data_IF_181792326583
#
_entry.id   IF_181792326583
#
_cell.length_a   1.000
_cell.length_b   1.000
_cell.length_c   1.000
_cell.angle_alpha   90.00
_cell.angle_beta   90.00
_cell.angle_gamma   90.00
#
_symmetry.space_group_name_H-M   'P 1'
#
loop_
_entity.id
_entity.type
_entity.pdbx_description
1 polymer ?
#
# COMPACT_ATOMS: atom_id res chain seq x y z
N UNK A 1 38.82 49.64 -61.45
CA UNK A 1 39.37 49.50 -59.73
C UNK A 1 39.46 50.33 -59.30
N UNK A 2 38.64 50.75 -58.13
CA UNK A 2 39.01 52.02 -57.15
C UNK A 2 40.15 51.95 -56.70
N UNK A 3 40.80 52.74 -56.55
CA UNK A 3 42.65 52.90 -55.83
C UNK A 3 42.37 53.34 -54.46
N UNK A 4 42.89 52.04 -53.86
CA UNK A 4 42.73 51.75 -52.03
C UNK A 4 43.15 52.85 -51.55
N UNK A 5 42.24 53.60 -50.89
CA UNK A 5 43.05 55.04 -49.55
C UNK A 5 42.61 54.18 -48.37
N UNK A 6 43.61 54.49 -47.48
CA UNK A 6 44.38 53.93 -46.27
C UNK A 6 44.07 55.33 -45.27
N UNK A 7 43.68 55.10 -44.49
CA UNK A 7 43.43 56.56 -43.34
C UNK A 7 44.80 55.81 -42.05
N UNK A 8 45.71 57.00 -42.56
CA UNK A 8 46.52 57.09 -41.59
C UNK A 8 46.29 57.62 -39.81
N UNK A 9 46.94 56.60 -39.11
CA UNK A 9 46.52 56.80 -37.92
C UNK A 9 47.80 57.49 -36.99
N UNK A 10 47.45 58.45 -36.35
CA UNK A 10 48.23 59.01 -35.73
C UNK A 10 48.17 58.25 -33.73
N UNK A 11 48.34 57.37 -33.72
CA UNK A 11 48.34 56.28 -32.75
C UNK A 11 50.00 55.91 -32.30
N UNK A 12 50.28 56.78 -31.07
CA UNK A 12 51.90 55.78 -31.05
C UNK A 12 51.86 54.48 -30.30
N UNK A 13 50.76 53.43 -30.41
CA UNK A 13 50.58 52.63 -29.94
C UNK A 13 50.97 51.62 -30.80
N UNK A 14 51.81 50.52 -31.14
CA UNK A 14 52.73 49.14 -31.82
C UNK A 14 51.62 47.87 -31.31
N UNK A 15 51.08 48.11 -30.16
CA UNK A 15 51.14 46.73 -29.69
C UNK A 15 49.61 46.29 -30.07
N UNK A 16 49.74 45.10 -29.85
CA UNK A 16 48.23 44.53 -30.56
C UNK A 16 47.69 43.91 -29.67
N UNK A 17 47.31 44.99 -28.47
CA UNK A 17 46.60 45.03 -27.12
C UNK A 17 45.45 45.29 -27.21
N UNK A 18 44.38 45.51 -26.57
CA UNK A 18 43.22 45.71 -26.68
C UNK A 18 43.46 47.21 -25.29
N UNK A 19 42.85 48.66 -25.72
CA UNK A 19 42.83 49.45 -24.64
C UNK A 19 41.90 48.77 -23.55
N UNK A 20 42.62 49.44 -22.53
CA UNK A 20 41.94 49.26 -20.86
C UNK A 20 40.76 49.15 -20.37
N UNK A 21 39.79 50.21 -21.48
CA UNK A 21 38.97 50.41 -21.49
C UNK A 21 37.40 49.20 -21.73
N UNK A 22 38.59 48.52 -22.83
CA UNK A 22 37.85 47.06 -23.05
C UNK A 22 37.78 46.08 -22.08
N UNK A 23 37.26 46.48 -20.56
CA UNK A 23 37.15 45.68 -19.56
C UNK A 23 35.25 45.04 -19.70
N UNK A 24 35.81 43.43 -19.81
CA UNK A 24 34.50 43.03 -19.92
C UNK A 24 33.66 42.69 -18.59
N UNK A 25 34.26 43.12 -17.46
CA UNK A 25 33.23 43.58 -16.31
C UNK A 25 32.63 44.52 -16.48
N UNK A 26 33.01 45.75 -17.49
CA UNK A 26 32.02 46.96 -17.64
C UNK A 26 30.58 46.25 -18.64
N UNK A 27 30.60 44.81 -18.49
CA UNK A 27 29.39 44.39 -19.44
C UNK A 27 28.42 44.74 -18.72
N UNK A 28 27.31 45.47 -19.26
CA UNK A 28 25.92 45.43 -19.03
C UNK A 28 25.73 43.86 -18.91
N UNK A 29 24.62 43.30 -18.14
CA UNK A 29 24.30 41.98 -17.47
C UNK A 29 22.91 41.99 -18.05
N UNK A 30 21.99 43.03 -18.04
CA UNK A 30 20.56 42.89 -18.88
C UNK A 30 20.84 44.33 -20.06
N UNK A 31 21.38 44.21 -20.87
CA UNK A 31 21.50 45.45 -21.92
C UNK A 31 20.05 44.90 -22.46
N UNK A 32 19.35 45.82 -22.81
CA UNK A 32 18.43 45.70 -23.89
C UNK A 32 18.53 44.82 -25.07
N UNK A 33 17.98 43.40 -25.35
CA UNK A 33 18.13 42.96 -26.28
C UNK A 33 16.84 42.70 -26.87
N UNK A 34 17.03 42.26 -28.24
CA UNK A 34 15.83 42.25 -29.24
C UNK A 34 14.53 41.01 -28.56
N UNK A 35 13.40 41.07 -28.82
CA UNK A 35 13.08 40.36 -27.95
C UNK A 35 11.67 39.50 -29.07
N UNK A 36 11.23 38.36 -29.30
CA UNK A 36 10.19 37.86 -30.41
C UNK A 36 10.59 37.79 -31.54
N UNK A 37 9.80 37.71 -32.47
CA UNK A 37 10.26 37.77 -34.42
C UNK A 37 11.35 38.31 -34.52
N UNK A 38 11.74 39.75 -34.30
CA UNK A 38 12.99 40.15 -34.76
C UNK A 38 14.40 39.90 -34.04
N UNK A 39 13.92 39.41 -32.66
CA UNK A 39 15.33 38.39 -32.32
C UNK A 39 15.39 36.88 -32.79
N UNK A 40 14.80 36.42 -33.65
CA UNK A 40 14.69 35.04 -33.85
C UNK A 40 15.18 35.30 -35.39
N UNK A 41 14.71 36.43 -36.09
CA UNK A 41 15.90 36.83 -37.35
C UNK A 41 17.30 37.27 -37.13
N UNK A 42 17.40 38.02 -35.62
CA UNK A 42 18.93 38.47 -35.89
C UNK A 42 20.03 38.01 -34.99
N UNK A 43 19.17 36.57 -33.88
CA UNK A 43 20.23 35.49 -33.44
C UNK A 43 21.11 34.30 -34.98
N UNK A 44 22.03 34.96 -34.41
CA UNK A 44 23.57 34.51 -35.28
C UNK A 44 23.48 32.86 -34.72
N UNK A 45 22.64 32.48 -34.41
CA UNK A 45 22.94 30.69 -34.01
C UNK A 45 23.42 29.64 -35.22
N UNK A 46 24.31 29.15 -34.95
CA UNK A 46 24.89 27.77 -36.16
C UNK A 46 25.12 26.48 -35.80
N UNK A 47 23.78 26.16 -35.38
CA UNK A 47 23.71 24.39 -35.26
C UNK A 47 24.33 23.63 -35.96
N UNK A 48 24.63 24.10 -37.94
CA UNK A 48 24.84 23.11 -38.64
C UNK A 48 26.59 22.79 -38.75
N UNK A 49 27.42 23.98 -38.18
CA UNK A 49 28.40 23.54 -37.90
C UNK A 49 29.58 23.07 -36.37
N UNK A 50 28.54 22.81 -35.97
CA UNK A 50 28.79 22.33 -34.48
C UNK A 50 28.37 20.54 -35.00
N UNK A 51 29.15 19.76 -34.36
CA UNK A 51 29.26 18.62 -34.36
C UNK A 51 27.79 17.97 -33.34
N UNK A 52 27.33 16.86 -34.23
CA UNK A 52 26.17 16.23 -33.26
C UNK A 52 26.93 15.44 -31.91
N UNK A 53 26.24 16.04 -30.75
CA UNK A 53 26.59 15.30 -29.76
C UNK A 53 26.27 13.46 -29.50
N UNK A 54 27.71 12.57 -29.51
CA UNK A 54 27.60 10.88 -29.28
C UNK A 54 26.44 10.42 -28.44
N UNK A 55 25.29 10.08 -29.07
CA UNK A 55 24.43 9.54 -28.39
C UNK A 55 24.78 8.51 -27.32
N UNK A 56 24.20 8.39 -26.27
CA UNK A 56 24.06 7.52 -25.58
C UNK A 56 24.09 6.01 -25.25
N UNK A 57 24.76 4.98 -24.60
CA UNK A 57 24.77 3.95 -25.41
C UNK A 57 23.41 2.79 -24.92
N UNK A 58 23.15 2.58 -26.59
CA UNK A 58 21.57 1.70 -26.33
C UNK A 58 21.73 0.45 -25.17
N UNK A 59 20.77 -0.15 -24.69
CA UNK A 59 20.60 -0.83 -23.88
C UNK A 59 21.20 -2.07 -24.03
N UNK A 60 22.24 -2.56 -23.05
CA UNK A 60 22.89 -3.59 -23.34
C UNK A 60 22.30 -5.25 -22.95
N UNK A 61 22.34 -6.12 -24.41
CA UNK A 61 21.35 -6.97 -24.10
C UNK A 61 21.97 -7.94 -22.75
N UNK A 62 20.84 -8.35 -21.64
CA UNK A 62 21.34 -8.87 -20.73
C UNK A 62 21.69 -10.89 -21.00
N UNK A 63 22.89 -11.05 -21.20
CA UNK A 63 22.89 -12.31 -21.15
C UNK A 63 22.65 -13.02 -19.79
N UNK A 64 22.72 -12.71 -19.05
CA UNK A 64 22.74 -13.60 -17.89
C UNK A 64 21.12 -13.42 -17.20
N UNK A 65 19.99 -13.36 -18.05
CA UNK A 65 18.46 -13.12 -17.73
C UNK A 65 17.82 -13.66 -16.76
N UNK A 66 18.46 -15.23 -17.32
CA UNK A 66 17.66 -16.65 -17.38
C UNK A 66 18.88 -16.81 -15.81
N UNK A 67 19.82 -16.40 -15.21
CA UNK A 67 20.23 -16.72 -14.31
C UNK A 67 19.77 -16.16 -13.24
N UNK A 68 19.15 -17.17 -12.09
CA UNK A 68 19.27 -16.45 -10.79
C UNK A 68 20.12 -15.68 -10.10
N UNK A 69 20.04 -14.28 -9.56
CA UNK A 69 20.79 -13.85 -8.61
C UNK A 69 21.13 -13.60 -7.40
N UNK A 70 19.99 -14.62 -7.27
CA UNK A 70 19.36 -13.81 -5.59
C UNK A 70 20.27 -15.64 -4.70
N UNK A 71 21.04 -16.26 -5.28
CA UNK A 71 21.79 -17.43 -4.88
C UNK A 71 20.85 -18.51 -3.68
N UNK A 72 19.43 -18.15 -4.08
CA UNK A 72 18.23 -19.13 -3.74
C UNK A 72 17.68 -19.90 -4.35
N UNK A 73 17.95 -20.97 -4.09
CA UNK A 73 17.14 -22.27 -4.99
C UNK A 73 16.09 -22.90 -4.00
N UNK A 74 14.86 -23.01 -4.34
CA UNK A 74 14.08 -24.18 -3.68
C UNK A 74 14.32 -25.43 -3.75
N UNK A 75 14.26 -26.23 -2.87
CA UNK A 75 14.31 -27.44 -2.59
C UNK A 75 13.35 -28.60 -3.42
N UNK A 76 13.58 -29.66 -3.34
CA UNK A 76 12.24 -30.04 -4.55
C UNK A 76 11.39 -30.79 -3.42
N UNK A 77 11.59 -31.12 -2.01
CA UNK A 77 10.75 -31.40 -0.82
C UNK A 77 9.74 -30.45 -0.89
N UNK A 78 10.23 -29.02 -0.96
CA UNK A 78 9.58 -27.68 -0.24
C UNK A 78 8.52 -27.14 -1.80
N UNK A 79 8.82 -27.83 -2.63
CA UNK A 79 8.05 -27.49 -3.88
C UNK A 79 6.78 -28.95 -4.25
N UNK A 80 7.06 -30.33 -3.53
CA UNK A 80 6.59 -31.07 -3.60
C UNK A 80 5.42 -30.94 -2.45
N UNK A 81 5.91 -30.14 -1.37
CA UNK A 81 4.46 -30.09 -0.22
C UNK A 81 3.94 -28.83 -0.42
N UNK A 82 4.10 -27.87 -1.36
CA UNK A 82 2.97 -26.68 -1.92
C UNK A 82 2.76 -26.91 -3.19
N UNK A 83 2.77 -28.42 -3.91
CA UNK A 83 2.36 -28.38 -5.16
C UNK A 83 1.85 -29.81 -5.31
N UNK A 84 2.03 -30.66 -4.49
CA UNK A 84 1.98 -32.15 -4.54
C UNK A 84 3.50 -32.51 -5.42
N UNK A 85 3.59 -34.10 -5.62
CA UNK A 85 4.39 -34.60 -6.19
C UNK A 85 3.65 -35.98 -6.63
N UNK A 86 4.52 -36.41 -8.32
CA UNK A 86 3.59 -37.36 -8.36
C UNK A 86 3.70 -39.03 -8.35
N UNK A 87 3.70 -39.00 -7.21
CA UNK A 87 4.33 -40.05 -6.82
C UNK A 87 3.05 -40.54 -5.86
N UNK A 88 2.01 -39.19 -5.17
CA UNK A 88 1.35 -39.62 -4.49
C UNK A 88 0.13 -39.23 -4.97
N UNK A 89 -0.10 -38.48 -6.33
CA UNK A 89 -1.08 -38.59 -7.08
C UNK A 89 -2.26 -39.73 -6.65
N UNK A 90 -2.11 -41.14 -7.00
CA UNK A 90 -3.26 -41.90 -6.69
C UNK A 90 -4.13 -41.83 -5.10
N UNK A 91 -3.23 -41.38 -3.85
CA UNK A 91 -3.37 -41.21 -2.46
C UNK A 91 -4.92 -40.13 -2.81
N UNK A 92 -4.12 -38.91 -3.73
CA UNK A 92 -4.67 -37.69 -3.76
C UNK A 92 -6.03 -37.77 -4.59
N UNK A 93 -6.06 -38.56 -5.35
CA UNK A 93 -7.01 -38.74 -6.23
C UNK A 93 -8.38 -39.39 -4.99
N UNK A 94 -7.82 -40.11 -4.64
CA UNK A 94 -8.69 -40.88 -3.45
C UNK A 94 -9.40 -40.06 -2.37
N UNK A 95 -8.50 -39.60 -1.84
CA UNK A 95 -8.83 -38.28 -1.27
C UNK A 95 -10.06 -37.37 -1.81
N UNK A 96 -9.79 -37.00 -2.97
CA UNK A 96 -10.42 -35.98 -3.71
C UNK A 96 -11.86 -36.85 -3.65
N UNK A 97 -11.58 -38.15 -4.29
CA UNK A 97 -13.00 -38.60 -4.50
C UNK A 97 -13.82 -38.41 -3.52
N UNK A 98 -13.04 -39.60 -1.93
CA UNK A 98 -13.46 -39.11 -0.64
C UNK A 98 -14.92 -37.74 -0.18
N UNK A 99 -13.99 -36.79 -0.64
CA UNK A 99 -14.52 -35.36 -0.27
C UNK A 99 -15.46 -35.19 -1.38
N UNK A 100 -15.22 -35.01 -2.52
CA UNK A 100 -16.27 -35.21 -3.62
C UNK A 100 -18.03 -35.90 -2.92
N UNK A 101 -17.32 -37.09 -2.33
CA UNK A 101 -18.37 -37.66 -1.76
C UNK A 101 -19.17 -37.16 -0.91
N UNK A 102 -18.36 -36.61 0.20
CA UNK A 102 -18.76 -36.52 1.13
C UNK A 102 -19.59 -34.73 0.74
N UNK A 103 -18.97 -34.06 0.11
CA UNK A 103 -19.77 -32.58 -0.05
C UNK A 103 -21.31 -32.55 -1.29
N UNK A 104 -21.07 -34.36 -2.39
CA UNK A 104 -22.89 -34.31 -2.55
C UNK A 104 -23.75 -34.86 -1.41
N UNK A 105 -23.07 -35.47 -0.20
CA UNK A 105 -23.73 -35.49 0.67
C UNK A 105 -24.21 -34.91 1.94
N UNK A 106 -23.11 -33.63 1.52
CA UNK A 106 -23.97 -32.14 2.17
C UNK A 106 -25.03 -31.67 1.45
N UNK A 107 -24.44 -31.89 0.01
CA UNK A 107 -25.75 -30.70 -0.36
C UNK A 107 -26.98 -31.50 -0.70
N UNK A 108 -27.39 -33.09 -1.09
CA UNK A 108 -28.29 -33.53 -0.75
C UNK A 108 -28.85 -33.47 1.06
N UNK A 109 -27.81 -32.88 1.93
CA UNK A 109 -28.38 -32.85 2.89
C UNK A 109 -28.91 -31.44 3.53
N UNK A 110 -29.34 -30.46 2.36
CA UNK A 110 -29.23 -29.08 2.39
C UNK A 110 -29.95 -29.00 1.31
N UNK A 111 -30.69 -29.55 0.71
CA UNK A 111 -31.81 -30.01 0.09
C UNK A 111 -32.60 -29.94 1.38
N UNK A 112 -33.74 -28.98 1.48
CA UNK A 112 -34.63 -29.17 2.52
C UNK A 112 -35.78 -30.24 2.10
N UNK A 113 -36.12 -31.54 2.63
CA UNK A 113 -36.89 -32.21 2.23
C UNK A 113 -38.38 -31.55 2.59
N UNK A 114 -39.24 -30.47 1.72
CA UNK A 114 -40.24 -29.83 1.95
C UNK A 114 -40.64 -30.26 2.87
N UNK A 115 -40.68 -29.34 4.16
CA UNK A 115 -41.41 -29.86 5.53
C UNK A 115 -43.22 -29.60 4.86
N UNK A 116 -43.41 -31.05 5.76
CA UNK A 116 -45.14 -31.62 5.25
C UNK A 116 -45.97 -30.16 5.95
N UNK A 117 -45.76 -29.30 5.10
CA UNK A 117 -46.64 -27.76 5.84
C UNK A 117 -48.41 -28.14 6.08
N UNK A 118 -48.38 -28.13 7.52
CA UNK A 118 -49.48 -27.49 8.10
C UNK A 118 -50.27 -26.67 7.12
N UNK A 119 -51.18 -26.82 6.92
CA UNK A 119 -52.03 -25.79 5.61
C UNK A 119 -52.22 -24.95 6.35
N UNK A 120 -52.04 -23.96 6.07
CA UNK A 120 -52.30 -22.24 6.11
C UNK A 120 -53.17 -22.07 7.43
N UNK A 121 -54.22 -22.80 7.59
CA UNK A 121 -55.34 -22.61 7.86
C UNK A 121 -55.15 -22.96 9.47
N UNK A 122 -54.68 -24.74 10.06
CA UNK A 122 -54.38 -25.14 10.97
C UNK A 122 -52.84 -24.55 11.34
N UNK A 123 -51.81 -23.54 10.84
CA UNK A 123 -51.45 -22.92 11.26
C UNK A 123 -52.06 -21.26 11.99
N UNK A 124 -52.78 -20.83 11.36
CA UNK A 124 -53.83 -19.75 11.87
C UNK A 124 -54.52 -19.94 13.33
N UNK A 125 -55.17 -21.47 13.18
CA UNK A 125 -56.01 -22.08 14.18
C UNK A 125 -55.41 -21.80 15.61
N UNK A 126 -53.99 -22.41 15.23
CA UNK A 126 -52.56 -22.77 16.08
C UNK A 126 -52.70 -21.90 16.67
N UNK A 127 -51.59 -20.78 15.99
CA UNK A 127 -51.84 -19.19 16.36
C UNK A 127 -52.82 -18.77 17.57
N UNK A 128 -54.13 -18.31 16.63
CA UNK A 128 -55.09 -18.30 17.36
C UNK A 128 -55.73 -19.03 19.14
N UNK A 129 -55.32 -20.31 19.09
CA UNK A 129 -55.52 -20.67 20.26
C UNK A 129 -53.99 -20.29 21.47
N UNK A 130 -53.10 -20.54 20.76
CA UNK A 130 -52.01 -19.64 21.55
C UNK A 130 -51.96 -18.53 22.23
N UNK A 131 -52.47 -17.70 21.55
CA UNK A 131 -53.78 -16.01 21.44
C UNK A 131 -54.02 -16.40 22.89
N UNK A 132 -55.42 -17.12 22.59
CA UNK A 132 -56.48 -17.34 23.82
C UNK A 132 -55.64 -17.95 24.89
N UNK A 133 -54.46 -19.08 24.88
CA UNK A 133 -54.48 -19.46 26.08
C UNK A 133 -53.45 -18.21 26.70
N UNK A 134 -52.95 -17.70 26.00
CA UNK A 134 -51.85 -16.40 26.89
C UNK A 134 -52.84 -15.69 27.12
N UNK A 135 -54.08 -15.01 26.54
CA UNK A 135 -55.00 -14.11 27.16
C UNK A 135 -55.57 -14.33 27.95
N UNK A 136 -55.70 -15.70 28.42
CA UNK A 136 -56.28 -16.45 29.76
C UNK A 136 -55.55 -16.18 31.01
N UNK A 137 -55.41 -14.64 31.54
CA UNK A 137 -54.50 -14.47 32.88
C UNK A 137 -55.23 -15.45 33.70
N UNK A 138 -54.55 -16.52 34.03
CA UNK A 138 -54.90 -17.03 35.39
C UNK A 138 -54.60 -15.88 36.64
N UNK A 139 -55.46 -15.90 37.02
CA UNK A 139 -55.42 -15.11 38.20
C UNK A 139 -54.69 -16.10 39.27
N UNK A 140 -52.88 -16.12 39.76
CA UNK A 140 -52.37 -16.87 40.54
C UNK A 140 -52.86 -16.22 42.32
N UNK A 141 -53.37 -17.74 43.15
CA UNK A 141 -53.70 -17.42 44.38
C UNK A 141 -52.29 -16.96 44.97
N UNK A 142 -52.13 -16.08 45.38
CA UNK A 142 -51.08 -15.76 46.28
C UNK A 142 -50.63 -16.40 47.44
N UNK A 143 -49.28 -17.21 47.29
CA UNK A 143 -48.81 -18.67 48.56
C UNK A 143 -48.41 -17.23 49.41
N UNK A 144 -49.07 -17.07 50.56
CA UNK A 144 -48.25 -16.54 51.47
C UNK A 144 -47.84 -17.41 52.47
N UNK A 145 -46.47 -17.80 52.77
CA UNK A 145 -46.14 -18.22 54.12
C UNK A 145 -44.56 -19.34 53.43
N UNK A 146 -43.73 -18.81 52.52
CA UNK A 146 -42.91 -19.80 51.91
C UNK A 146 -41.46 -18.78 51.84
N UNK A 147 -40.93 -18.37 52.72
CA UNK A 147 -39.91 -17.82 53.40
C UNK A 147 -38.51 -18.31 53.89
N UNK A 148 -39.10 -19.26 54.92
CA UNK A 148 -37.54 -20.65 54.60
C UNK A 148 -37.27 -21.33 53.89
N UNK A 149 -37.83 -20.96 52.45
CA UNK A 149 -37.19 -22.17 51.35
C UNK A 149 -35.91 -21.20 51.02
N UNK A 150 -35.67 -19.94 51.06
CA UNK A 150 -34.59 -19.28 50.30
C UNK A 150 -33.75 -18.89 51.18
N UNK A 151 -33.15 -19.02 52.53
CA UNK A 151 -32.38 -18.36 52.86
C UNK A 151 -30.95 -19.60 53.87
N UNK A 152 -31.22 -20.89 52.79
CA UNK A 152 -30.79 -21.79 52.83
C UNK A 152 -29.45 -22.42 52.26
N UNK A 153 -28.63 -21.06 51.57
CA UNK A 153 -27.62 -21.58 50.22
C UNK A 153 -26.28 -20.86 50.80
N UNK A 154 -25.77 -21.87 51.02
CA UNK A 154 -23.95 -21.12 51.08
C UNK A 154 -23.38 -21.10 50.13
N UNK A 155 -23.19 -20.18 50.04
CA UNK A 155 -22.35 -19.00 48.83
C UNK A 155 -20.78 -20.40 48.44
N UNK A 156 -21.10 -20.92 48.07
CA UNK A 156 -19.73 -21.63 46.94
C UNK A 156 -19.00 -20.44 46.30
N UNK A 157 -18.17 -20.28 46.92
CA UNK A 157 -16.90 -19.13 45.71
C UNK A 157 -15.79 -20.07 45.44
N UNK A 158 -15.45 -19.74 44.00
CA UNK A 158 -14.82 -20.79 42.99
C UNK A 158 -13.61 -19.80 43.57
N UNK A 159 -12.42 -20.16 44.14
CA UNK A 159 -11.28 -20.18 44.50
C UNK A 159 -10.17 -20.55 43.25
N UNK A 160 -9.62 -19.61 42.80
CA UNK A 160 -8.96 -19.47 41.25
C UNK A 160 -7.37 -19.36 41.92
N UNK A 161 -6.67 -20.39 42.25
CA UNK A 161 -5.55 -20.42 42.50
C UNK A 161 -4.90 -20.65 41.47
N UNK A 162 -3.45 -19.87 40.76
CA UNK A 162 -3.10 -20.01 39.79
C UNK A 162 -1.98 -21.16 40.33
N UNK A 163 -1.86 -22.44 39.93
CA UNK A 163 -0.79 -23.52 40.13
C UNK A 163 1.03 -23.09 39.95
N UNK A 164 0.94 -21.87 39.55
CA UNK A 164 2.31 -20.96 39.41
C UNK A 164 1.88 -19.82 39.27
N UNK A 165 2.81 -18.90 40.18
CA UNK A 165 2.93 -17.82 40.33
C UNK A 165 3.99 -17.00 39.27
N UNK A 166 3.58 -16.28 38.49
CA UNK A 166 4.64 -15.61 36.97
C UNK A 166 5.61 -14.98 37.71
N UNK A 167 6.79 -15.02 37.23
CA UNK A 167 7.89 -14.76 37.67
C UNK A 167 8.21 -13.46 36.87
N UNK A 168 7.36 -13.39 35.93
CA UNK A 168 7.49 -11.62 35.33
C UNK A 168 6.13 -10.84 34.58
N UNK A 169 5.88 -9.98 35.37
CA UNK A 169 4.78 -8.69 34.58
C UNK A 169 5.59 -8.00 33.59
N UNK A 170 5.20 -8.58 32.22
CA UNK A 170 6.03 -7.19 31.22
C UNK A 170 4.83 -6.05 31.50
N UNK A 171 5.36 -5.06 31.65
CA UNK A 171 4.62 -3.89 31.58
C UNK A 171 3.69 -3.70 30.37
N UNK A 172 2.55 -4.35 30.04
CA UNK A 172 1.80 -4.19 29.03
C UNK A 172 1.47 -2.39 29.03
N UNK A 173 2.04 -2.01 28.12
CA UNK A 173 1.57 -0.30 27.53
C UNK A 173 0.76 -0.56 26.38
N UNK A 174 -0.93 -0.69 27.54
CA UNK A 174 -2.27 -0.66 26.28
C UNK A 174 -2.03 1.02 25.62
N UNK A 175 -1.77 0.23 24.28
CA UNK A 175 -2.29 1.46 23.15
C UNK A 175 -3.70 1.58 23.42
N UNK A 176 -4.61 2.27 23.18
CA UNK A 176 -6.04 2.59 23.30
C UNK A 176 -6.09 2.27 21.76
N UNK A 177 -6.92 0.75 21.66
CA UNK A 177 -7.88 1.19 20.21
C UNK A 177 -8.21 1.55 19.65
N UNK A 178 -8.28 1.82 18.18
CA UNK A 178 -8.82 2.60 17.82
C UNK A 178 -10.14 2.70 17.33
N UNK A 179 -10.74 4.19 17.64
CA UNK A 179 -12.45 3.56 17.35
C UNK A 179 -12.70 3.57 15.93
N UNK A 180 -13.76 3.06 15.87
CA UNK A 180 -14.32 3.07 14.63
C UNK A 180 -15.00 4.03 14.26
N UNK A 181 -14.71 5.26 13.93
CA UNK A 181 -15.75 6.70 13.39
C UNK A 181 -16.47 5.80 11.99
N UNK A 182 -18.05 5.41 12.41
CA UNK A 182 -19.11 4.99 11.41
C UNK A 182 -19.40 6.59 10.88
N UNK A 183 -18.61 6.90 9.75
CA UNK A 183 -19.22 8.01 8.30
C UNK A 183 -20.68 7.46 8.35
N UNK A 184 -21.96 8.27 8.48
CA UNK A 184 -22.41 8.04 7.29
C UNK A 184 -22.64 8.86 6.23
N UNK A 185 -22.67 7.84 4.88
CA UNK A 185 -22.29 8.48 3.79
C UNK A 185 -23.46 8.33 2.79
N UNK A 186 -23.68 9.58 2.14
CA UNK A 186 -25.11 9.62 1.22
C UNK A 186 -24.55 9.65 0.20
N UNK A 187 -24.28 8.17 -0.78
CA UNK A 187 -24.07 8.15 -2.35
C UNK A 187 -24.49 8.72 -2.89
N UNK A 188 -24.36 10.24 -3.44
CA UNK A 188 -24.87 10.63 -4.28
C UNK A 188 -23.90 10.18 -5.83
N UNK A 189 -24.68 9.38 -6.58
CA UNK A 189 -24.07 9.40 -8.03
C UNK A 189 -24.30 9.85 -9.05
N UNK A 190 -23.66 11.18 -9.03
CA UNK A 190 -23.56 12.05 -10.24
C UNK A 190 -23.18 11.60 -11.64
N UNK A 191 -23.52 11.57 -12.29
CA UNK A 191 -23.16 10.95 -13.79
C UNK A 191 -22.11 12.08 -14.34
N UNK A 192 -20.82 12.10 -13.48
CA UNK A 192 -19.71 13.00 -14.13
C UNK A 192 -18.19 12.16 -13.77
N UNK A 193 -17.71 11.76 -14.46
CA UNK A 193 -16.17 10.56 -14.37
C UNK A 193 -15.54 12.01 -13.88
N UNK A 194 -14.83 11.36 -12.18
CA UNK A 194 -14.15 12.02 -11.71
C UNK A 194 -12.26 12.76 -12.65
N UNK A 195 -11.90 13.34 -13.04
CA UNK A 195 -11.44 13.73 -13.94
C UNK A 195 -10.24 13.20 -12.60
N UNK A 196 -9.20 12.86 -13.01
CA UNK A 196 -7.86 12.13 -12.09
C UNK A 196 -7.07 13.03 -12.38
N UNK A 197 -6.89 14.38 -11.56
CA UNK A 197 -5.85 15.07 -11.03
C UNK A 197 -4.58 14.46 -10.20
N UNK A 198 -3.78 14.24 -11.63
CA UNK A 198 -2.56 13.72 -10.90
C UNK A 198 -1.83 14.84 -10.30
N UNK A 199 -1.83 14.14 -8.88
CA UNK A 199 -0.63 15.07 -7.94
C UNK A 199 0.32 13.91 -7.20
N UNK A 200 1.43 12.99 -7.65
CA UNK A 200 1.95 12.37 -7.22
C UNK A 200 2.33 12.71 -5.75
N UNK A 201 2.10 12.87 -4.77
CA UNK A 201 2.57 12.82 -3.72
C UNK A 201 4.44 12.16 -3.61
N UNK A 202 5.26 12.93 -3.42
CA UNK A 202 6.43 12.72 -2.96
C UNK A 202 7.15 11.93 -2.21
N UNK A 203 8.01 11.01 -3.06
CA UNK A 203 8.84 10.19 -2.31
C UNK A 203 9.79 10.57 -1.11
N UNK A 204 9.60 11.52 -0.31
CA UNK A 204 10.73 12.17 0.61
C UNK A 204 11.69 11.36 1.01
N UNK A 205 12.08 10.28 0.54
CA UNK A 205 13.29 10.01 1.35
C UNK A 205 14.28 10.87 1.81
N UNK A 206 14.64 11.32 3.36
CA UNK A 206 15.50 11.89 3.82
C UNK A 206 16.86 10.62 3.67
N UNK A 207 18.01 10.75 3.08
CA UNK A 207 19.28 9.88 3.67
C UNK A 207 19.90 10.89 4.41
N UNK A 208 19.87 10.12 5.44
CA UNK A 208 20.86 10.90 6.48
C UNK A 208 22.03 10.70 6.07
N UNK A 209 22.48 11.70 5.93
CA UNK A 209 24.58 11.60 5.79
C UNK A 209 25.18 10.96 6.81
N UNK A 210 25.72 9.68 7.05
CA UNK A 210 26.85 9.56 7.84
C UNK A 210 28.03 10.06 6.96
N UNK A 211 28.31 10.59 8.18
CA UNK A 211 29.76 11.00 8.31
C UNK A 211 30.65 10.14 8.39
N UNK A 212 31.98 9.64 7.15
CA UNK A 212 33.03 9.05 7.45
C UNK A 212 33.35 8.97 8.78
N UNK A 213 33.81 8.29 9.38
CA UNK A 213 34.83 7.94 10.64
C UNK A 213 36.23 8.35 10.12
N UNK A 214 37.03 9.13 10.52
CA UNK A 214 38.45 9.33 10.59
C UNK A 214 39.35 7.65 11.24
N UNK A 215 39.50 7.16 10.08
CA UNK A 215 40.53 6.12 10.69
C UNK A 215 41.92 6.57 10.52
N UNK A 216 42.64 7.36 11.46
CA UNK A 216 43.79 7.54 11.66
C UNK A 216 44.13 7.20 13.19
N UNK A 217 44.80 6.62 14.11
CA UNK A 217 45.39 6.59 15.26
C UNK A 217 46.07 4.79 15.62
N UNK A 218 46.79 4.22 14.67
CA UNK A 218 47.68 2.99 15.06
C UNK A 218 48.58 3.38 15.75
N UNK A 219 49.33 2.90 17.09
CA UNK A 219 50.32 3.51 17.80
C UNK A 219 51.75 2.85 16.45
N UNK A 220 52.38 3.13 16.50
CA UNK A 220 53.74 3.42 16.48
C UNK A 220 54.33 2.52 17.84
N UNK A 221 54.66 1.32 18.34
CA UNK A 221 55.90 0.64 18.18
C UNK A 221 55.60 -0.59 18.77
#
# INVERSE_FOLDING_TARGET
>A
MPREILRKTTSSKKTDVPPTSADPAKARKNRKSVTGNEAAFKDKIKNKAVAAPTGGPRREKKPFDRHSRTNKTDSKKKIAQGWGDGRREVDDEAAALADAVTELAVDAKSEPAAPVGKSLKEYLAEQQQLEQALSKSTTKKVNVGSEEKWTSFEVIQKETLPLVEPTFSKKIRQRAPKEKKLLDFTASFGEQAPRFNGKNPGFNGKKAALKPAAINDLPSL
#
